data_IF_830613290633
#
_entry.id   IF_830613290633
#
_cell.length_a   1.000
_cell.length_b   1.000
_cell.length_c   1.000
_cell.angle_alpha   90.00
_cell.angle_beta   90.00
_cell.angle_gamma   90.00
#
_symmetry.space_group_name_H-M   'P 1'
#
loop_
_entity.id
_entity.type
_entity.pdbx_description
1 polymer ?
#
# COMPACT_ATOMS: atom_id res chain seq x y z
N UNK A 1 -20.22 16.89 4.64
CA UNK A 1 -20.93 17.79 3.94
C UNK A 1 -21.72 17.75 2.73
N UNK A 2 -22.78 18.56 3.02
CA UNK A 2 -24.05 18.79 2.11
C UNK A 2 -24.62 19.32 0.79
N UNK A 3 -23.50 18.26 0.05
CA UNK A 3 -23.59 18.80 -1.42
C UNK A 3 -25.29 19.51 -1.88
N UNK A 4 -25.20 20.54 -3.12
CA UNK A 4 -26.63 21.54 -3.28
C UNK A 4 -26.49 20.99 -4.32
N UNK A 5 -25.89 20.39 -5.57
CA UNK A 5 -26.25 20.37 -6.55
C UNK A 5 -26.41 19.00 -6.95
N UNK A 6 -27.66 18.20 -7.94
CA UNK A 6 -28.10 17.58 -7.71
C UNK A 6 -27.13 16.26 -8.37
N UNK A 7 -26.01 16.71 -9.46
CA UNK A 7 -25.24 15.98 -10.08
C UNK A 7 -24.31 15.43 -8.96
N UNK A 8 -24.00 16.53 -8.26
CA UNK A 8 -22.92 16.71 -7.01
C UNK A 8 -23.30 15.32 -5.89
N UNK A 9 -24.70 15.47 -5.46
CA UNK A 9 -25.35 14.55 -5.01
C UNK A 9 -24.70 12.89 -5.49
N UNK A 10 -25.04 12.93 -6.40
CA UNK A 10 -24.80 11.51 -7.04
C UNK A 10 -23.46 10.89 -7.32
N UNK A 11 -22.73 11.63 -8.03
CA UNK A 11 -21.43 11.91 -7.28
C UNK A 11 -20.96 11.37 -6.25
N UNK A 12 -20.86 12.30 -5.59
CA UNK A 12 -20.79 11.76 -3.95
C UNK A 12 -20.74 10.42 -3.37
N UNK A 13 -22.65 9.50 -3.66
CA UNK A 13 -22.50 8.31 -3.66
C UNK A 13 -21.47 7.28 -3.89
N UNK A 14 -20.87 7.80 -5.43
CA UNK A 14 -20.09 6.85 -6.22
C UNK A 14 -18.68 6.97 -5.21
N UNK A 15 -18.41 8.67 -4.88
CA UNK A 15 -17.15 8.95 -4.44
C UNK A 15 -17.06 7.96 -3.21
N UNK A 16 -18.36 7.75 -2.35
CA UNK A 16 -17.80 7.17 -0.90
C UNK A 16 -17.78 5.80 -1.47
N UNK A 17 -18.46 4.83 -2.21
CA UNK A 17 -18.06 3.56 -2.94
C UNK A 17 -16.60 3.84 -2.90
N UNK A 18 -16.18 4.31 -4.10
CA UNK A 18 -14.54 4.28 -4.32
C UNK A 18 -13.49 4.37 -3.23
N UNK A 19 -13.94 5.47 -2.10
CA UNK A 19 -12.93 5.77 -1.03
C UNK A 19 -12.96 4.42 -0.22
N UNK A 20 -14.17 3.75 -0.33
CA UNK A 20 -14.28 2.51 0.54
C UNK A 20 -13.34 1.48 -0.30
N UNK A 21 -13.48 1.03 -1.71
CA UNK A 21 -12.83 0.27 -2.02
C UNK A 21 -11.31 1.03 -2.11
N UNK A 22 -11.27 2.29 -2.11
CA UNK A 22 -9.50 2.20 -1.89
C UNK A 22 -9.47 2.12 -0.75
N UNK A 23 -9.53 2.28 0.61
CA UNK A 23 -9.32 1.62 1.66
C UNK A 23 -9.16 0.19 1.87
N UNK A 24 -9.78 -0.89 1.32
CA UNK A 24 -9.72 -1.91 0.98
C UNK A 24 -8.19 -2.36 0.32
N UNK A 25 -8.24 -1.65 -0.91
CA UNK A 25 -7.31 -1.95 -1.49
C UNK A 25 -5.73 -1.51 -0.60
N UNK A 26 -5.73 -0.46 0.13
CA UNK A 26 -5.05 0.16 0.62
C UNK A 26 -4.58 -0.82 2.00
N UNK A 27 -5.26 -1.64 2.86
CA UNK A 27 -5.53 -2.83 3.42
C UNK A 27 -4.80 -3.84 3.22
N UNK A 28 -5.15 -4.63 1.69
CA UNK A 28 -4.64 -5.53 1.29
C UNK A 28 -3.19 -5.33 1.27
N UNK A 29 -3.00 -4.24 0.39
CA UNK A 29 -1.46 -3.92 0.22
C UNK A 29 -0.86 -3.70 1.39
N UNK A 30 -0.50 -2.98 2.44
CA UNK A 30 -0.36 -3.43 3.61
C UNK A 30 -0.15 -4.39 4.28
N UNK A 31 -0.96 -5.68 4.15
CA UNK A 31 -1.18 -6.89 4.60
C UNK A 31 0.26 -7.72 3.80
N UNK A 32 -0.11 -7.05 2.48
CA UNK A 32 1.32 -7.78 1.61
C UNK A 32 2.49 -6.93 1.89
N UNK A 33 2.64 -6.00 2.43
CA UNK A 33 3.86 -5.46 2.89
C UNK A 33 4.35 -5.93 4.04
N UNK A 34 3.18 -6.19 4.98
CA UNK A 34 3.93 -6.75 6.35
C UNK A 34 4.74 -8.18 6.22
N UNK A 35 4.04 -9.12 4.99
CA UNK A 35 4.35 -10.68 4.80
C UNK A 35 5.77 -10.13 4.28
N UNK A 36 5.68 -9.18 3.40
CA UNK A 36 6.98 -9.33 2.53
C UNK A 36 8.06 -8.95 3.67
N UNK A 37 7.64 -7.69 4.34
CA UNK A 37 9.12 -7.86 5.94
C UNK A 37 9.59 -8.96 6.22
N UNK A 38 8.50 -9.66 6.92
CA UNK A 38 8.31 -10.82 7.65
C UNK A 38 9.51 -11.60 7.12
N UNK A 39 9.42 -12.02 5.85
CA UNK A 39 10.00 -12.86 4.39
C UNK A 39 11.77 -12.48 4.58
N UNK A 40 11.66 -10.93 4.39
CA UNK A 40 13.07 -10.31 4.15
C UNK A 40 13.80 -10.66 5.74
N UNK A 41 13.10 -10.78 6.88
CA UNK A 41 13.82 -10.81 8.29
C UNK A 41 14.29 -12.23 8.64
N UNK A 42 12.90 -12.91 7.98
CA UNK A 42 13.40 -14.49 8.00
C UNK A 42 14.78 -15.13 7.06
N UNK A 43 14.97 -14.63 6.08
CA UNK A 43 16.01 -14.67 5.19
C UNK A 43 17.33 -14.17 5.88
N UNK A 44 17.18 -13.18 6.48
CA UNK A 44 18.26 -12.15 7.11
C UNK A 44 18.68 -12.99 8.51
N UNK A 45 17.85 -13.62 9.13
CA UNK A 45 17.80 -14.21 9.74
C UNK A 45 18.90 -15.57 9.35
N UNK A 46 18.62 -16.40 8.04
CA UNK A 46 18.82 -17.77 7.93
C UNK A 46 20.35 -17.30 7.69
N UNK A 47 20.39 -16.31 6.49
CA UNK A 47 21.55 -16.30 6.30
C UNK A 47 23.33 -15.44 7.16
N UNK A 48 22.06 -15.02 8.60
CA UNK A 48 23.41 -14.81 9.99
C UNK A 48 23.53 -16.34 10.22
N UNK A 49 22.41 -17.16 10.31
CA UNK A 49 23.02 -18.53 10.98
C UNK A 49 23.56 -18.87 10.03
N UNK A 50 23.91 -19.26 8.65
CA UNK A 50 24.55 -19.98 7.53
C UNK A 50 26.23 -19.22 8.12
N UNK A 51 25.93 -17.98 8.42
CA UNK A 51 27.57 -17.71 8.87
C UNK A 51 28.28 -17.51 9.92
N UNK A 52 27.60 -18.01 11.39
CA UNK A 52 27.50 -18.91 12.02
C UNK A 52 28.38 -20.21 12.42
N UNK A 53 27.79 -20.91 11.31
CA UNK A 53 27.88 -22.14 11.42
C UNK A 53 29.77 -22.43 10.34
N UNK A 54 29.65 -21.52 9.37
CA UNK A 54 30.92 -20.86 8.78
C UNK A 54 31.71 -21.07 9.85
N UNK A 55 31.67 -19.82 10.50
CA UNK A 55 32.75 -19.66 11.27
C UNK A 55 33.38 -20.87 12.19
N UNK A 56 32.12 -21.58 13.06
CA UNK A 56 32.36 -22.81 13.99
C UNK A 56 33.52 -23.55 12.98
N UNK A 57 32.76 -23.81 11.76
CA UNK A 57 34.18 -24.60 11.40
C UNK A 57 35.24 -24.63 11.11
N UNK A 58 35.90 -23.05 11.09
CA UNK A 58 37.10 -22.54 10.65
C UNK A 58 37.86 -22.15 11.94
N UNK A 59 37.29 -22.37 13.66
CA UNK A 59 37.86 -22.23 14.79
C UNK A 59 37.89 -23.50 15.15
N UNK A 60 38.14 -24.22 14.84
CA UNK A 60 37.64 -25.87 15.38
C UNK A 60 38.96 -25.97 17.00
N UNK A 61 38.06 -25.97 17.93
CA UNK A 61 38.43 -26.46 20.07
C UNK A 61 38.75 -28.21 19.41
N UNK A 62 40.22 -28.83 19.76
CA UNK A 62 40.14 -29.97 19.77
C UNK A 62 40.21 -30.98 18.67
N UNK A 63 41.03 -31.03 17.76
CA UNK A 63 40.70 -32.36 16.68
C UNK A 63 39.86 -33.09 16.45
N UNK A 64 39.73 -34.22 18.00
CA UNK A 64 39.30 -35.21 17.68
C UNK A 64 37.67 -34.70 18.14
N UNK A 65 37.46 -34.17 18.48
CA UNK A 65 35.80 -34.04 18.66
C UNK A 65 35.46 -32.69 17.55
N UNK A 66 36.28 -32.29 16.64
CA UNK A 66 36.20 -31.39 15.63
C UNK A 66 35.41 -31.40 13.89
N UNK A 67 36.04 -33.42 14.38
CA UNK A 67 35.74 -33.78 12.75
C UNK A 67 33.85 -34.23 12.44
N UNK A 68 33.06 -34.75 13.44
CA UNK A 68 31.72 -34.62 13.59
C UNK A 68 30.89 -33.43 14.01
N UNK A 69 31.21 -32.80 14.38
CA UNK A 69 30.84 -30.88 14.53
C UNK A 69 30.86 -30.54 12.91
N UNK A 70 32.05 -30.72 12.64
CA UNK A 70 32.14 -29.93 10.84
C UNK A 70 31.26 -30.56 10.15
N UNK A 71 31.18 -32.09 10.26
CA UNK A 71 30.26 -32.85 9.27
C UNK A 71 28.74 -32.27 9.77
N UNK A 72 28.25 -32.39 11.01
CA UNK A 72 26.69 -31.67 11.42
C UNK A 72 26.90 -30.17 10.69
N UNK A 73 27.68 -29.21 10.79
CA UNK A 73 27.36 -27.66 10.47
C UNK A 73 27.88 -27.97 8.84
N UNK A 74 28.33 -28.81 8.31
CA UNK A 74 28.41 -28.41 6.55
C UNK A 74 26.64 -29.15 6.09
N UNK A 75 25.84 -30.39 6.82
CA UNK A 75 24.59 -30.60 6.30
C UNK A 75 23.79 -29.46 7.09
N UNK A 76 23.89 -28.91 8.02
CA UNK A 76 22.73 -27.82 8.60
C UNK A 76 23.21 -26.44 7.42
N UNK A 77 24.26 -26.30 6.93
CA UNK A 77 24.51 -25.52 6.48
C UNK A 77 23.36 -25.14 4.66
N UNK A 78 23.98 -26.76 4.35
CA UNK A 78 23.01 -26.98 3.21
C UNK A 78 21.62 -26.54 3.20
N UNK A 79 21.01 -27.53 4.31
CA UNK A 79 20.27 -27.00 4.77
C UNK A 79 19.45 -25.43 4.34
N UNK A 80 20.02 -24.69 4.62
CA UNK A 80 19.77 -23.03 5.44
C UNK A 80 20.21 -22.98 3.40
N UNK A 81 20.29 -23.11 2.56
CA UNK A 81 21.35 -22.78 1.36
C UNK A 81 19.78 -23.26 0.32
N UNK A 82 19.22 -24.17 1.15
CA UNK A 82 17.86 -24.59 0.65
C UNK A 82 17.20 -23.78 0.58
N UNK A 83 16.53 -23.69 1.85
CA UNK A 83 15.92 -22.68 2.00
C UNK A 83 15.82 -21.44 1.98
N UNK A 84 16.75 -21.10 2.15
CA UNK A 84 17.46 -19.55 1.39
C UNK A 84 16.98 -19.40 -0.04
N UNK A 85 17.15 -19.99 -0.94
CA UNK A 85 16.66 -20.59 -2.22
C UNK A 85 14.93 -20.39 -2.66
N UNK A 86 14.55 -21.32 -1.65
CA UNK A 86 13.32 -20.83 -1.49
C UNK A 86 12.75 -19.47 -0.63
N UNK A 87 13.31 -19.23 -0.02
CA UNK A 87 12.41 -17.69 0.51
C UNK A 87 12.78 -16.53 -0.27
N UNK A 88 14.15 -16.77 -1.05
CA UNK A 88 14.68 -16.22 -2.64
C UNK A 88 13.52 -16.09 -3.47
N UNK A 89 12.70 -16.89 -4.09
CA UNK A 89 11.66 -17.30 -4.53
C UNK A 89 10.69 -16.58 -3.95
N UNK A 90 10.16 -16.57 -3.22
CA UNK A 90 8.65 -16.57 -2.34
C UNK A 90 8.87 -14.96 -2.19
N UNK A 91 10.08 -14.69 -1.51
CA UNK A 91 10.29 -12.91 -1.79
C UNK A 91 10.30 -12.60 -2.98
N UNK A 92 10.57 -12.78 -4.54
CA UNK A 92 10.20 -11.81 -5.56
C UNK A 92 8.64 -12.47 -5.88
N UNK A 93 7.99 -13.30 -5.71
CA UNK A 93 6.35 -13.43 -5.92
C UNK A 93 6.09 -12.39 -5.29
N UNK A 94 6.23 -12.26 -4.27
CA UNK A 94 5.58 -11.26 -2.59
C UNK A 94 5.66 -9.69 -2.95
N UNK A 95 7.37 -9.99 -3.82
CA UNK A 95 7.12 -8.43 -4.49
C UNK A 95 6.66 -7.88 -5.25
N UNK A 96 6.06 -9.17 -6.49
CA UNK A 96 5.51 -8.75 -7.47
C UNK A 96 4.14 -8.39 -7.32
N UNK A 97 3.29 -9.37 -6.11
CA UNK A 97 2.58 -9.26 -6.17
C UNK A 97 2.45 -7.82 -4.81
N UNK A 98 3.03 -7.50 -4.05
CA UNK A 98 3.05 -6.01 -3.65
C UNK A 98 3.19 -4.79 -4.54
N UNK A 99 3.85 -4.99 -5.78
CA UNK A 99 3.47 -3.83 -6.70
C UNK A 99 2.35 -3.71 -7.52
N UNK A 100 1.86 -5.22 -7.52
CA UNK A 100 0.31 -5.02 -8.52
C UNK A 100 -0.65 -5.07 -7.49
N UNK A 101 -0.49 -4.94 -6.12
CA UNK A 101 -1.41 -4.45 -4.81
C UNK A 101 -1.42 -3.05 -4.83
N UNK A 102 -0.07 -2.28 -4.72
CA UNK A 102 0.23 -0.99 -4.90
C UNK A 102 -0.31 0.06 -6.37
N UNK A 103 -0.55 -0.81 -7.31
CA UNK A 103 -0.63 -0.33 -8.97
C UNK A 103 -2.26 0.02 -8.74
N UNK A 104 -2.86 -1.46 -8.12
CA UNK A 104 -4.64 -1.81 -8.21
C UNK A 104 -4.92 -0.07 -7.18
N UNK A 105 -4.65 0.02 -5.80
CA UNK A 105 -4.72 0.99 -5.02
C UNK A 105 -4.53 2.82 -5.62
N UNK A 106 -3.27 2.72 -6.14
CA UNK A 106 -3.00 3.99 -6.77
C UNK A 106 -4.15 4.13 -8.03
N UNK A 107 -4.37 3.25 -8.52
CA UNK A 107 -5.25 3.81 -9.97
C UNK A 107 -7.11 3.89 -9.33
N UNK A 108 -7.32 3.49 -8.27
CA UNK A 108 -8.33 3.56 -7.30
C UNK A 108 -8.38 4.99 -6.61
N UNK A 109 -7.53 5.23 -5.93
CA UNK A 109 -6.98 6.46 -5.54
C UNK A 109 -7.06 7.41 -6.53
N UNK A 110 -6.39 7.64 -8.14
CA UNK A 110 -6.44 8.38 -8.68
C UNK A 110 -7.94 9.17 -8.76
N UNK A 111 -8.73 7.55 -9.35
CA UNK A 111 -9.73 7.98 -9.86
C UNK A 111 -10.75 8.52 -8.53
N UNK A 112 -10.65 8.13 -7.25
CA UNK A 112 -11.68 8.68 -6.13
C UNK A 112 -11.48 10.37 -6.01
N UNK A 113 -9.87 10.44 -6.65
CA UNK A 113 -9.11 12.25 -6.03
C UNK A 113 -9.66 12.80 -7.28
N UNK A 114 -10.19 12.28 -8.93
CA UNK A 114 -10.47 12.98 -9.48
C UNK A 114 -12.04 13.27 -9.56
N UNK A 115 -12.78 12.00 -8.88
CA UNK A 115 -14.13 12.57 -8.78
C UNK A 115 -14.41 13.49 -7.79
N UNK A 116 -13.65 13.47 -6.46
CA UNK A 116 -13.97 14.42 -5.55
C UNK A 116 -13.47 16.17 -6.24
N UNK A 117 -12.24 16.06 -6.83
CA UNK A 117 -12.16 17.33 -7.75
C UNK A 117 -13.52 17.53 -8.37
N UNK A 118 -14.34 16.68 -9.24
CA UNK A 118 -15.51 17.21 -10.25
C UNK A 118 -16.61 17.32 -9.67
N UNK A 119 -16.69 16.76 -8.37
CA UNK A 119 -18.11 17.24 -7.15
C UNK A 119 -17.58 18.62 -6.63
N UNK A 120 -16.37 19.06 -6.40
CA UNK A 120 -16.06 20.49 -6.36
C UNK A 120 -16.24 21.41 -7.34
N UNK A 121 -15.91 21.50 -8.41
CA UNK A 121 -15.95 22.19 -9.34
C UNK A 121 -17.36 22.50 -9.90
N UNK A 122 -18.51 21.19 -9.47
CA UNK A 122 -20.10 21.33 -10.08
C UNK A 122 -20.33 22.13 -8.57
N UNK A 123 -19.97 22.03 -7.52
CA UNK A 123 -20.32 22.77 -6.06
C UNK A 123 -20.22 24.36 -6.65
N UNK A 124 -18.76 24.54 -6.90
CA UNK A 124 -18.80 26.07 -6.71
C UNK A 124 -18.89 26.74 -8.21
N UNK A 125 -19.53 26.10 -9.18
CA UNK A 125 -20.52 26.36 -10.31
C UNK A 125 -21.33 27.12 -9.67
N UNK A 126 -22.03 25.91 -9.03
CA UNK A 126 -23.82 26.10 -8.39
C UNK A 126 -23.68 27.16 -7.53
N UNK A 127 -22.58 27.21 -6.41
CA UNK A 127 -22.88 28.73 -5.83
C UNK A 127 -22.36 29.83 -6.15
N UNK A 128 -21.61 30.09 -7.73
CA UNK A 128 -21.40 31.07 -8.44
C UNK A 128 -22.82 31.58 -9.09
N UNK A 129 -23.62 30.43 -9.69
CA UNK A 129 -24.82 30.66 -10.00
C UNK A 129 -25.99 31.54 -9.20
N UNK A 130 -26.22 30.38 -7.92
CA UNK A 130 -27.44 31.25 -7.09
C UNK A 130 -26.38 32.17 -6.76
N UNK A 131 -25.42 32.85 -6.49
CA UNK A 131 -25.10 34.18 -6.05
C UNK A 131 -24.84 35.17 -7.15
N UNK A 132 -25.33 34.93 -8.31
CA UNK A 132 -25.32 35.84 -9.49
C UNK A 132 -26.67 35.96 -9.64
N UNK A 133 -27.66 35.36 -9.48
CA UNK A 133 -29.61 35.40 -9.29
C UNK A 133 -29.62 36.16 -8.19
N UNK A 134 -29.11 35.79 -6.81
CA UNK A 134 -29.52 37.01 -5.66
C UNK A 134 -28.95 38.10 -6.47
N UNK A 135 -27.63 38.23 -6.51
CA UNK A 135 -27.15 39.85 -6.78
C UNK A 135 -28.20 40.11 -7.69
N UNK A 136 -28.76 39.77 -9.16
CA UNK A 136 -29.94 40.36 -9.86
C UNK A 136 -30.86 40.74 -9.19
N UNK A 137 -31.40 39.65 -8.92
CA UNK A 137 -32.78 40.28 -7.95
C UNK A 137 -32.77 41.16 -6.74
N UNK A 138 -31.62 41.31 -6.37
CA UNK A 138 -31.27 42.45 -5.20
C UNK A 138 -31.24 43.73 -6.03
N UNK A 139 -31.12 43.82 -6.79
CA UNK A 139 -30.28 44.90 -8.05
C UNK A 139 -31.84 45.82 -8.12
N UNK A 140 -32.58 44.36 -9.00
CA UNK A 140 -33.97 44.67 -9.97
C UNK A 140 -35.33 44.96 -8.15
N UNK A 141 -34.91 44.96 -7.28
CA UNK A 141 -35.79 45.14 -5.87
C UNK A 141 -35.30 46.35 -5.90
N UNK A 142 -34.29 47.66 -5.43
CA UNK A 142 -33.36 48.41 -5.43
C UNK A 142 -34.00 49.43 -6.59
N UNK A 143 -34.02 48.90 -7.87
CA UNK A 143 -34.73 49.91 -9.01
C UNK A 143 -36.09 49.95 -9.04
N UNK A 144 -36.92 49.25 -8.32
CA UNK A 144 -38.70 48.91 -8.54
C UNK A 144 -39.05 50.01 -7.27
N UNK A 145 -37.54 50.20 -6.11
CA UNK A 145 -38.18 51.27 -4.99
C UNK A 145 -37.73 52.60 -5.65
N UNK A 146 -37.30 52.77 -6.48
CA UNK A 146 -36.83 54.36 -6.66
C UNK A 146 -37.80 54.98 -7.84
#
# INVERSE_FOLDING_TARGET
MTYQHPRSKRLAVVLNLKRREEKEALQRWGDIEQRLTAERDKRTQLDTYAQEYRRQITSPADQSVAAGQIHNSLEFIGQIETALAQQDTQLKELEALSQRARDAYLEIHHKADALESMIDKLEDEHKRTISRAEQREADEWANRRR
#
